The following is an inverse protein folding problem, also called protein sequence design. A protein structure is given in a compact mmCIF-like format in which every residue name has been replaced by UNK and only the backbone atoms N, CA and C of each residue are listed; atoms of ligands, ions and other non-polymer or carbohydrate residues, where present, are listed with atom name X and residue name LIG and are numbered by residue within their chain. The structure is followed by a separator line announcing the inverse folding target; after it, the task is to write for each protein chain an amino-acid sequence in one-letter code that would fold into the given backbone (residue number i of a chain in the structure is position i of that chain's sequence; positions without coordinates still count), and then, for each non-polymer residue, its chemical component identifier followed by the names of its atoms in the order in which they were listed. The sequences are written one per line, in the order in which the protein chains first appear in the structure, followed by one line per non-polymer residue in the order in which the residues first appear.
data_IF_564795773884
#
_entry.id   IF_564795773884
#
_cell.length_a   1.000
_cell.length_b   1.000
_cell.length_c   1.000
_cell.angle_alpha   90.00
_cell.angle_beta   90.00
_cell.angle_gamma   90.00
#
_symmetry.space_group_name_H-M   'P 1'
#
loop_
_entity.id
_entity.type
_entity.pdbx_description
1 polymer ?
#
# COMPACT_ATOMS: atom_id res chain seq x y z
N UNK A 1 50.63 -3.32 4.83
CA UNK A 1 49.28 -3.67 5.07
C UNK A 1 48.25 -3.50 3.96
N UNK A 2 47.60 -4.57 4.23
CA UNK A 2 46.47 -4.65 2.77
C UNK A 2 45.39 -3.81 3.76
N UNK A 3 45.00 -3.20 2.62
CA UNK A 3 43.03 -2.51 3.09
C UNK A 3 42.39 -3.55 2.52
N UNK A 4 41.41 -4.04 3.79
CA UNK A 4 40.75 -4.46 3.57
C UNK A 4 39.39 -3.75 3.51
N UNK A 5 39.45 -2.63 2.18
CA UNK A 5 37.95 -2.34 2.38
C UNK A 5 36.77 -3.09 2.13
N UNK A 6 36.26 -3.39 3.48
CA UNK A 6 34.85 -4.36 3.30
C UNK A 6 33.60 -3.11 2.76
N UNK A 7 33.32 -3.56 1.14
CA UNK A 7 32.44 -2.93 0.38
C UNK A 7 31.18 -3.06 0.86
N UNK A 8 30.62 -1.66 1.39
CA UNK A 8 29.32 -1.65 1.43
C UNK A 8 28.46 -1.86 0.99
N UNK A 9 27.75 -3.22 0.63
CA UNK A 9 26.16 -3.70 -0.12
C UNK A 9 25.66 -2.15 -0.34
N UNK A 10 25.47 -2.19 -1.41
CA UNK A 10 24.27 -0.95 -1.69
C UNK A 10 22.66 -1.63 -1.86
N UNK A 11 22.08 -1.07 -0.58
CA UNK A 11 20.56 -1.87 -0.51
C UNK A 11 20.14 -1.39 -1.71
N UNK A 12 19.69 -1.90 -2.45
CA UNK A 12 18.90 -1.62 -3.71
C UNK A 12 17.42 -1.86 -3.48
N UNK A 13 16.92 -0.53 -3.18
CA UNK A 13 15.06 -0.45 -2.99
C UNK A 13 14.43 -0.14 -4.14
N UNK A 14 13.60 -1.29 -4.90
CA UNK A 14 13.21 -0.85 -5.85
C UNK A 14 11.64 -0.38 -5.66
N UNK A 15 10.71 0.16 -5.57
CA UNK A 15 9.21 0.35 -5.26
C UNK A 15 8.58 0.41 -6.52
N UNK A 16 7.61 -0.10 -6.01
CA UNK A 16 6.29 -0.52 -7.66
C UNK A 16 4.58 -0.55 -7.03
N UNK A 17 4.13 1.02 -7.51
CA UNK A 17 3.12 1.12 -7.50
C UNK A 17 2.03 -0.18 -7.30
N UNK A 18 1.21 -0.34 -6.52
CA UNK A 18 0.40 -1.46 -6.49
C UNK A 18 -0.65 -1.36 -6.97
N UNK A 19 -1.30 0.03 -6.68
CA UNK A 19 -2.66 0.51 -6.66
C UNK A 19 -2.97 1.32 -5.75
N UNK A 20 -4.38 2.32 -5.97
CA UNK A 20 -4.52 3.45 -5.27
C UNK A 20 -6.29 2.87 -4.50
N UNK A 21 -6.02 3.56 -3.39
CA UNK A 21 -6.90 3.25 -2.76
C UNK A 21 -7.94 4.66 -2.27
N UNK A 22 -9.11 5.35 -2.75
CA UNK A 22 -10.09 6.29 -2.08
C UNK A 22 -10.55 6.70 -0.33
N UNK A 23 -10.32 7.57 -0.40
CA UNK A 23 -10.49 7.95 1.00
C UNK A 23 -11.24 7.11 1.63
N UNK A 24 -12.76 7.25 0.54
CA UNK A 24 -14.18 7.14 1.26
C UNK A 24 -14.20 5.30 1.32
N UNK A 25 -13.62 4.55 0.68
CA UNK A 25 -13.07 3.35 0.76
C UNK A 25 -12.77 2.71 2.15
N UNK A 26 -12.09 3.40 2.82
CA UNK A 26 -11.54 2.94 3.84
C UNK A 26 -12.08 3.38 5.44
N UNK A 27 -13.44 3.94 5.04
CA UNK A 27 -14.16 4.07 6.41
C UNK A 27 -15.08 2.63 5.99
N UNK A 28 -16.11 1.85 7.39
CA UNK A 28 -16.22 0.80 7.78
C UNK A 28 -18.10 1.62 7.30
N UNK A 29 -18.91 0.89 6.57
CA UNK A 29 -20.23 0.97 6.12
C UNK A 29 -20.62 1.50 7.35
N UNK A 30 -20.87 0.78 8.43
CA UNK A 30 -21.95 0.87 9.35
C UNK A 30 -21.63 1.84 10.55
N UNK A 31 -20.21 1.78 10.98
CA UNK A 31 -19.79 2.29 12.02
C UNK A 31 -19.00 4.04 11.62
N UNK A 32 -18.49 4.01 10.46
CA UNK A 32 -17.96 5.34 9.88
C UNK A 32 -16.18 5.49 10.69
N UNK A 33 -15.66 3.89 10.89
CA UNK A 33 -14.68 3.57 11.21
C UNK A 33 -13.53 3.62 10.71
N UNK A 34 -12.77 4.42 10.92
CA UNK A 34 -11.46 4.42 9.66
C UNK A 34 -10.56 2.51 10.12
N UNK A 35 -9.88 2.59 9.00
CA UNK A 35 -9.70 0.52 8.63
C UNK A 35 -8.09 1.16 9.27
N UNK A 36 -7.61 2.49 9.08
CA UNK A 36 -5.91 2.35 9.29
C UNK A 36 -6.01 2.90 10.78
N UNK A 37 -6.07 2.17 12.18
CA UNK A 37 -6.05 2.80 12.91
C UNK A 37 -4.93 3.80 13.65
N UNK A 38 -3.55 3.92 12.87
CA UNK A 38 -2.47 4.35 13.27
C UNK A 38 -2.54 5.61 12.43
N UNK A 39 -3.14 5.52 11.15
CA UNK A 39 -3.05 6.36 9.66
C UNK A 39 -3.87 7.30 9.94
N UNK A 40 -3.54 8.67 9.97
CA UNK A 40 -5.06 9.04 9.46
C UNK A 40 -5.80 9.39 8.76
N UNK A 41 -7.10 9.78 8.48
CA UNK A 41 -7.65 9.55 7.38
C UNK A 41 -7.13 10.80 6.19
N UNK A 42 -7.00 11.57 6.93
CA UNK A 42 -6.36 12.98 6.18
C UNK A 42 -4.74 13.22 6.19
N UNK A 43 -3.89 12.89 5.18
CA UNK A 43 -2.36 13.38 5.01
C UNK A 43 -1.91 14.12 6.30
N UNK A 44 -1.24 13.87 7.34
CA UNK A 44 -0.67 14.63 8.36
C UNK A 44 0.25 15.87 7.89
N UNK A 45 1.20 15.70 6.81
CA UNK A 45 1.53 16.40 6.56
C UNK A 45 1.24 17.84 5.79
N UNK A 46 -0.05 17.20 4.74
CA UNK A 46 -0.57 18.23 3.75
C UNK A 46 -2.46 18.38 3.85
N UNK A 47 -2.67 17.83 5.14
CA UNK A 47 -4.32 17.72 5.28
C UNK A 47 -5.12 17.82 3.85
N UNK A 48 -4.54 17.13 3.06
CA UNK A 48 -5.33 16.94 1.92
C UNK A 48 -4.93 15.55 1.18
N UNK A 49 -6.37 15.25 0.71
CA UNK A 49 -6.23 13.45 0.19
C UNK A 49 -7.33 13.59 -0.59
N UNK A 50 -7.63 12.77 -1.38
CA UNK A 50 -8.79 12.16 -2.05
C UNK A 50 -8.65 10.53 -2.01
N UNK A 51 -7.02 10.36 -2.06
CA UNK A 51 -7.14 8.87 -2.44
C UNK A 51 -5.38 8.50 -1.45
N UNK A 52 -4.77 7.78 -1.47
CA UNK A 52 -3.68 6.97 -1.48
C UNK A 52 -2.84 6.42 -2.66
N UNK A 53 -1.76 6.28 -3.03
CA UNK A 53 -1.17 4.98 -3.80
C UNK A 53 -0.83 4.37 -2.51
N UNK A 54 -0.49 3.22 -2.87
CA UNK A 54 0.11 1.76 -2.12
C UNK A 54 1.23 1.48 -3.22
N UNK A 55 2.54 1.55 -2.64
CA UNK A 55 3.41 1.26 -2.91
C UNK A 55 3.77 -0.28 -2.07
N UNK A 56 4.78 -0.66 -3.17
CA UNK A 56 5.72 -2.09 -2.48
C UNK A 56 6.87 -1.82 -3.03
N UNK A 57 7.82 -2.21 -1.28
CA UNK A 57 9.21 -2.13 -1.78
C UNK A 57 10.17 -3.19 -1.42
N UNK A 58 10.98 -4.07 -2.52
CA UNK A 58 11.86 -5.04 -1.62
C UNK A 58 12.90 -4.23 -1.11
N UNK A 59 13.67 -5.02 -0.33
CA UNK A 59 14.93 -5.12 0.52
C UNK A 59 15.77 -6.09 -0.19
N UNK A 60 16.49 -5.76 -1.08
CA UNK A 60 17.77 -7.27 -1.58
C UNK A 60 19.05 -6.93 -0.52
N UNK A 61 18.98 -7.87 0.60
CA UNK A 61 20.80 -7.26 1.09
C UNK A 61 21.13 -7.91 0.14
N UNK A 62 22.47 -7.35 -0.47
CA UNK A 62 23.16 -8.31 -1.26
C UNK A 62 24.30 -8.69 -0.50
N UNK A 63 24.62 -9.53 0.18
CA UNK A 63 25.70 -10.34 0.88
C UNK A 63 25.15 -11.98 0.76
N UNK A 64 26.57 -12.32 -0.40
CA UNK A 64 27.02 -13.84 -0.10
C UNK A 64 25.91 -14.85 0.05
N UNK A 65 24.91 -15.00 0.44
CA UNK A 65 23.92 -16.19 0.53
C UNK A 65 22.42 -16.60 -0.08
N UNK A 66 22.59 -17.44 -0.56
CA UNK A 66 21.36 -17.63 -1.53
C UNK A 66 20.25 -17.89 -1.33
N UNK A 67 19.89 -17.46 0.08
CA UNK A 67 18.42 -17.26 1.08
C UNK A 67 18.43 -15.93 1.26
N UNK A 68 18.55 -15.05 0.20
CA UNK A 68 17.58 -13.39 0.87
C UNK A 68 16.54 -13.58 1.29
N UNK A 69 15.94 -13.25 2.45
CA UNK A 69 14.64 -13.56 2.86
C UNK A 69 14.49 -12.17 2.67
N UNK A 70 13.70 -12.20 1.42
CA UNK A 70 12.47 -10.65 0.98
C UNK A 70 11.91 -10.61 1.50
N UNK A 71 12.23 -9.16 2.44
CA UNK A 71 11.12 -8.76 3.22
C UNK A 71 9.95 -7.49 2.33
N UNK A 72 9.06 -7.77 1.87
CA UNK A 72 7.91 -6.95 1.16
C UNK A 72 7.44 -5.75 2.17
N UNK A 73 7.79 -4.75 1.93
CA UNK A 73 7.04 -3.09 2.89
C UNK A 73 6.20 -2.71 1.88
N UNK A 74 4.87 -2.75 2.19
CA UNK A 74 3.83 -1.76 1.70
C UNK A 74 3.89 -0.46 2.34
N UNK A 75 3.54 0.92 1.42
CA UNK A 75 3.73 1.63 2.17
C UNK A 75 2.66 2.33 1.46
N UNK A 76 1.70 3.95 2.20
CA UNK A 76 0.94 4.08 1.59
C UNK A 76 1.52 5.32 1.57
N UNK A 77 1.05 6.54 0.09
CA UNK A 77 1.73 7.54 -0.40
C UNK A 77 0.48 8.68 -0.71
N UNK A 78 0.99 9.69 0.36
CA UNK A 78 -0.11 10.46 -0.14
C UNK A 78 0.38 11.41 -1.54
N UNK A 79 -0.72 11.26 -2.63
CA UNK A 79 -0.28 12.14 -3.93
C UNK A 79 -0.45 13.55 -3.91
N UNK A 80 -0.16 14.39 -3.19
CA UNK A 80 -0.49 15.59 -3.29
C UNK A 80 1.23 16.12 -2.58
N UNK A 81 1.59 15.48 -1.17
CA UNK A 81 3.29 16.08 -0.91
C UNK A 81 3.70 14.97 -0.76
N UNK A 82 3.89 13.62 -1.02
CA UNK A 82 4.26 12.62 -1.37
C UNK A 82 5.19 11.93 0.31
N UNK A 83 4.53 12.52 1.22
CA UNK A 83 4.43 11.91 2.66
C UNK A 83 4.09 10.43 2.17
N UNK A 84 5.23 9.47 2.95
CA UNK A 84 5.00 7.97 2.97
C UNK A 84 4.59 7.19 4.31
N UNK A 85 4.32 6.50 4.67
CA UNK A 85 3.81 6.08 6.20
C UNK A 85 3.67 4.30 5.69
N UNK A 86 4.86 3.55 6.61
CA UNK A 86 4.64 1.89 6.06
C UNK A 86 3.49 1.21 6.35
N UNK A 87 2.84 0.70 6.00
CA UNK A 87 1.73 -0.40 6.30
C UNK A 87 2.04 -1.38 7.21
N UNK A 88 1.25 -1.87 8.49
CA UNK A 88 1.63 -3.31 9.03
C UNK A 88 0.72 -4.39 8.35
N UNK A 89 1.02 -5.47 7.96
CA UNK A 89 0.79 -6.90 7.32
C UNK A 89 -0.99 -6.65 7.12
N UNK A 90 -1.58 -6.09 8.69
CA UNK A 90 -3.12 -6.46 8.85
C UNK A 90 -3.36 -4.81 8.38
N UNK A 91 -2.61 -3.82 8.12
CA UNK A 91 -3.57 -2.66 7.65
C UNK A 91 -3.75 -2.87 6.11
N UNK A 92 -2.71 -3.50 5.87
CA UNK A 92 -2.53 -3.67 3.87
C UNK A 92 -3.55 -5.30 4.02
N UNK A 93 -3.53 -6.43 4.52
CA UNK A 93 -4.98 -7.26 4.51
C UNK A 93 -5.86 -6.07 4.16
N UNK A 94 -6.44 -5.66 5.24
CA UNK A 94 -7.84 -4.26 5.69
C UNK A 94 -8.27 -3.74 3.70
N UNK A 95 -6.86 -3.17 3.25
CA UNK A 95 -7.06 -2.53 2.26
C UNK A 95 -7.09 -2.70 0.87
N UNK A 96 -6.16 -4.13 1.00
CA UNK A 96 -6.02 -4.97 -0.68
C UNK A 96 -7.60 -5.59 -1.41
N UNK A 97 -8.58 -5.35 -0.58
CA UNK A 97 -9.83 -5.73 -1.66
C UNK A 97 -10.18 -4.10 -2.42
N UNK A 98 -9.52 -3.55 -1.90
CA UNK A 98 -10.39 -2.36 -2.81
C UNK A 98 -8.84 -1.63 -3.61
N UNK A 99 -7.89 -1.70 -3.10
CA UNK A 99 -6.70 -1.57 -4.30
C UNK A 99 -6.64 -2.20 -5.20
N UNK A 100 -7.54 -4.27 -5.30
CA UNK A 100 -7.53 -4.90 -6.06
C UNK A 100 -8.94 -4.66 -6.93
N UNK A 101 -9.94 -4.49 -6.38
CA UNK A 101 -11.12 -3.95 -7.35
C UNK A 101 -11.26 -2.81 -8.06
N UNK A 102 -10.20 -1.47 -7.51
CA UNK A 102 -9.54 -0.64 -8.18
C UNK A 102 -9.24 -0.42 -9.51
N UNK A 103 -8.16 -1.60 -9.37
CA UNK A 103 -6.99 -2.01 -10.68
C UNK A 103 -7.70 -2.27 -11.56
N UNK A 104 -8.52 -3.12 -11.17
CA UNK A 104 -9.44 -3.86 -12.21
C UNK A 104 -10.75 -2.81 -13.17
N UNK A 105 -10.97 -1.88 -12.38
CA UNK A 105 -12.12 -0.77 -13.06
C UNK A 105 -10.82 -0.61 -14.21
N UNK A 106 -9.80 -0.11 -13.44
CA UNK A 106 -8.95 1.00 -14.30
C UNK A 106 -8.14 0.72 -15.62
N UNK A 107 -8.26 -0.97 -15.21
CA UNK A 107 -7.38 -1.40 -16.70
C UNK A 107 -8.71 -2.42 -17.67
N UNK A 108 -9.83 -1.42 -17.45
CA UNK A 108 -10.78 -2.23 -18.03
C UNK A 108 -11.57 -3.62 -18.15
N UNK A 109 -10.68 -4.26 -16.67
CA UNK A 109 -10.73 -5.54 -16.65
C UNK A 109 -12.86 -5.76 -16.03
N UNK A 110 -13.21 -4.71 -15.62
CA UNK A 110 -14.50 -5.10 -15.64
C UNK A 110 -15.30 -3.60 -15.46
N UNK A 111 -16.92 -3.79 -15.48
CA UNK A 111 -17.64 -2.61 -15.99
C UNK A 111 -17.56 -1.80 -14.23
N UNK A 112 -18.32 -0.52 -14.71
CA UNK A 112 -19.16 0.19 -13.32
C UNK A 112 -19.89 -0.39 -12.50
N UNK A 113 -21.03 -1.35 -13.20
CA UNK A 113 -21.91 -2.40 -13.05
C UNK A 113 -21.05 -3.63 -12.21
N UNK A 114 -20.25 -3.77 -12.54
CA UNK A 114 -19.57 -5.24 -12.01
C UNK A 114 -18.38 -4.61 -10.74
N UNK A 115 -18.07 -3.49 -10.70
CA UNK A 115 -17.69 -2.83 -10.19
C UNK A 115 -18.46 -2.08 -8.99
N UNK A 116 -19.62 -1.99 -8.78
CA UNK A 116 -20.47 -1.60 -8.05
C UNK A 116 -20.80 -2.95 -7.11
N UNK A 117 -21.17 -3.86 -7.65
CA UNK A 117 -21.88 -4.82 -6.86
C UNK A 117 -20.83 -6.31 -6.12
N UNK A 118 -19.45 -5.55 -6.84
CA UNK A 118 -18.05 -5.81 -5.78
C UNK A 118 -17.94 -5.39 -4.75
N UNK A 119 -17.67 -4.20 -5.09
CA UNK A 119 -17.40 -2.96 -3.66
C UNK A 119 -18.54 -3.58 -2.67
N UNK A 120 -19.52 -3.14 -3.23
CA UNK A 120 -20.76 -3.64 -1.92
C UNK A 120 -20.35 -4.92 -1.11
N UNK A 121 -20.27 -5.97 -1.58
CA UNK A 121 -19.73 -7.27 -1.23
C UNK A 121 -18.45 -7.03 -0.25
N UNK A 122 -17.26 -6.10 -0.45
CA UNK A 122 -16.23 -6.19 0.47
C UNK A 122 -16.59 -5.24 1.95
N UNK A 123 -17.80 -4.49 1.31
CA UNK A 123 -18.00 -3.56 2.43
C UNK A 123 -19.00 -4.18 3.42
N UNK A 124 -19.79 -5.41 3.20
CA UNK A 124 -20.68 -6.00 3.61
C UNK A 124 -19.65 -7.34 4.66
N UNK A 125 -18.92 -7.31 3.97
CA UNK A 125 -17.59 -8.07 4.83
C UNK A 125 -17.25 -7.60 5.64
N UNK A 126 -17.06 -6.20 5.96
CA UNK A 126 -16.26 -5.79 6.78
C UNK A 126 -16.64 -4.90 8.17
N UNK A 127 -18.20 -4.67 7.86
CA UNK A 127 -19.08 -4.57 8.86
C UNK A 127 -19.14 -5.80 9.80
#
# INVERSE_FOLDING_TARGET
MVYFGWGQGKIKRKAEIVGEVKQSQMFKPNSQEWLLQRINPKCENCNSNSHYIIDRSFIRLLGFVSFVKMEEIFRIVCPNCQETIELDIEEYIGIKPFIKINKLLDTGKIDEYEYKNRLKKIEEKIT
#
